data_IF_956176153492
#
_entry.id   IF_956176153492
#
_cell.length_a   1.000
_cell.length_b   1.000
_cell.length_c   1.000
_cell.angle_alpha   90.00
_cell.angle_beta   90.00
_cell.angle_gamma   90.00
#
_symmetry.space_group_name_H-M   'P 1'
#
loop_
_entity.id
_entity.type
_entity.pdbx_description
1 polymer ?
#
# COMPACT_ATOMS: atom_id res chain seq x y z
N UNK A 1 -86.70 -14.40 -47.28
CA UNK A 1 -85.92 -13.46 -48.41
C UNK A 1 -84.28 -12.97 -47.67
N UNK A 2 -83.46 -12.61 -48.02
CA UNK A 2 -81.92 -12.31 -48.18
C UNK A 2 -81.83 -11.60 -47.19
N UNK A 3 -80.35 -11.73 -46.57
CA UNK A 3 -79.34 -10.80 -46.30
C UNK A 3 -78.43 -10.95 -44.99
N UNK A 4 -77.79 -11.41 -45.10
CA UNK A 4 -76.12 -11.41 -45.27
C UNK A 4 -75.55 -10.09 -44.79
N UNK A 5 -74.95 -10.59 -43.35
CA UNK A 5 -73.66 -9.35 -43.01
C UNK A 5 -72.38 -10.46 -42.70
N UNK A 6 -71.38 -9.72 -43.19
CA UNK A 6 -70.07 -10.48 -43.82
C UNK A 6 -69.43 -10.90 -41.85
N UNK A 7 -68.72 -11.90 -41.75
CA UNK A 7 -67.84 -11.50 -40.65
C UNK A 7 -66.36 -11.64 -41.31
N UNK A 8 -65.55 -10.88 -41.61
CA UNK A 8 -63.73 -10.86 -41.97
C UNK A 8 -63.77 -11.58 -40.80
N UNK A 9 -62.79 -12.62 -41.48
CA UNK A 9 -61.45 -13.55 -41.14
C UNK A 9 -60.40 -12.65 -40.78
N UNK A 10 -59.96 -11.66 -39.55
CA UNK A 10 -58.05 -11.66 -39.77
C UNK A 10 -57.57 -12.78 -39.05
N UNK A 11 -56.51 -13.15 -39.96
CA UNK A 11 -55.39 -14.15 -39.72
C UNK A 11 -54.45 -13.32 -39.15
N UNK A 12 -54.31 -13.68 -37.90
CA UNK A 12 -53.07 -12.81 -37.30
C UNK A 12 -51.75 -13.91 -37.38
N UNK A 13 -51.15 -13.66 -38.53
CA UNK A 13 -49.94 -14.45 -39.01
C UNK A 13 -48.89 -13.99 -37.84
N UNK A 14 -48.59 -14.65 -36.85
CA UNK A 14 -47.45 -14.53 -36.33
C UNK A 14 -45.64 -14.72 -36.72
N UNK A 15 -45.24 -13.47 -36.84
CA UNK A 15 -44.44 -13.37 -37.61
C UNK A 15 -42.92 -13.60 -36.53
N UNK A 16 -42.33 -14.51 -36.39
CA UNK A 16 -41.14 -15.01 -35.89
C UNK A 16 -40.35 -13.80 -35.61
N UNK A 17 -40.10 -13.31 -34.70
CA UNK A 17 -38.67 -12.71 -34.45
C UNK A 17 -37.11 -13.26 -34.39
N UNK A 18 -36.27 -12.39 -35.45
CA UNK A 18 -34.98 -13.37 -35.33
C UNK A 18 -34.13 -13.03 -33.67
N UNK A 19 -33.90 -13.88 -33.26
CA UNK A 19 -32.88 -13.75 -32.12
C UNK A 19 -31.57 -13.14 -32.04
N UNK A 20 -31.67 -11.95 -31.64
CA UNK A 20 -29.94 -11.63 -31.83
C UNK A 20 -29.13 -12.26 -30.67
N UNK A 21 -28.46 -13.03 -30.99
CA UNK A 21 -26.89 -13.33 -30.68
C UNK A 21 -26.30 -12.58 -30.40
N UNK A 22 -25.76 -12.35 -28.99
CA UNK A 22 -24.33 -11.17 -28.27
C UNK A 22 -23.19 -12.20 -29.41
N UNK A 23 -22.49 -11.52 -29.41
CA UNK A 23 -20.49 -12.16 -29.83
C UNK A 23 -19.87 -12.04 -29.02
N UNK A 24 -19.69 -13.48 -28.49
CA UNK A 24 -18.56 -13.67 -27.50
C UNK A 24 -17.79 -14.72 -28.57
N UNK A 25 -16.45 -14.33 -28.32
CA UNK A 25 -15.21 -14.97 -28.36
C UNK A 25 -14.44 -14.77 -30.10
N UNK A 26 -13.53 -14.20 -29.36
CA UNK A 26 -12.02 -14.28 -30.64
C UNK A 26 -11.13 -14.60 -30.28
N UNK A 27 -11.25 -16.36 -30.56
CA UNK A 27 -9.67 -17.18 -30.44
C UNK A 27 -8.50 -16.78 -31.15
N UNK A 28 -7.59 -17.10 -30.41
CA UNK A 28 -6.03 -17.21 -31.00
C UNK A 28 -4.97 -17.79 -30.04
N UNK A 29 -6.14 -18.94 -30.09
CA UNK A 29 -5.27 -20.05 -30.08
C UNK A 29 -4.47 -20.92 -30.93
N UNK A 30 -2.88 -20.69 -31.60
CA UNK A 30 -2.39 -21.60 -32.32
C UNK A 30 -0.79 -21.24 -32.56
N UNK A 31 -0.07 -21.24 -31.73
CA UNK A 31 0.86 -21.88 -31.82
C UNK A 31 2.07 -22.94 -30.90
N UNK A 32 1.67 -24.51 -32.10
CA UNK A 32 2.18 -25.53 -31.54
C UNK A 32 3.42 -25.36 -32.12
N UNK A 33 4.72 -25.24 -30.93
CA UNK A 33 6.17 -25.61 -31.34
C UNK A 33 6.36 -26.66 -30.40
N UNK A 34 6.87 -27.64 -30.81
CA UNK A 34 7.10 -28.63 -30.34
C UNK A 34 8.26 -28.71 -29.84
N UNK A 35 9.21 -28.52 -28.57
CA UNK A 35 10.64 -29.18 -27.31
C UNK A 35 10.21 -29.58 -26.69
N UNK A 36 9.88 -31.04 -26.70
CA UNK A 36 9.64 -32.00 -25.46
C UNK A 36 11.14 -31.68 -25.09
N UNK A 37 11.68 -31.79 -23.82
CA UNK A 37 12.13 -32.82 -23.12
C UNK A 37 12.76 -31.72 -21.90
N UNK A 38 12.17 -32.31 -20.28
CA UNK A 38 13.18 -31.99 -19.12
C UNK A 38 13.32 -30.61 -19.23
N UNK A 39 12.62 -29.89 -18.15
CA UNK A 39 12.86 -28.47 -17.48
C UNK A 39 11.83 -28.70 -16.26
N UNK A 40 12.85 -28.24 -15.38
CA UNK A 40 12.18 -28.15 -14.03
C UNK A 40 10.82 -26.91 -13.81
N UNK A 41 10.22 -26.56 -13.13
CA UNK A 41 9.11 -25.91 -12.61
C UNK A 41 10.06 -24.89 -12.39
N UNK A 42 10.22 -23.67 -12.63
CA UNK A 42 11.41 -22.60 -11.89
C UNK A 42 10.66 -21.88 -11.30
N UNK A 43 11.12 -21.60 -9.49
CA UNK A 43 10.00 -21.48 -8.53
C UNK A 43 10.51 -19.83 -8.58
N UNK A 44 9.27 -19.64 -8.51
CA UNK A 44 8.93 -18.17 -8.65
C UNK A 44 10.01 -17.44 -7.63
N UNK A 45 10.44 -16.47 -7.98
CA UNK A 45 11.44 -15.54 -7.28
C UNK A 45 11.09 -14.64 -6.64
N UNK A 46 10.20 -14.80 -5.64
CA UNK A 46 10.02 -13.49 -4.72
C UNK A 46 11.22 -13.82 -3.68
N UNK A 47 12.37 -12.97 -3.75
CA UNK A 47 13.36 -12.65 -3.15
C UNK A 47 12.80 -12.76 -1.45
N UNK A 48 13.71 -13.17 -0.47
CA UNK A 48 13.37 -12.81 0.42
C UNK A 48 13.90 -11.69 1.37
N UNK A 49 14.51 -10.50 0.29
CA UNK A 49 15.04 -9.39 0.73
C UNK A 49 13.61 -8.67 0.77
N UNK A 50 12.65 -8.77 0.16
CA UNK A 50 11.31 -7.89 0.10
C UNK A 50 11.00 -8.44 1.21
N UNK A 51 10.88 -9.69 1.54
CA UNK A 51 9.75 -9.92 2.92
C UNK A 51 9.95 -9.16 3.86
N UNK A 52 11.60 -8.87 4.18
CA UNK A 52 12.08 -7.76 5.37
C UNK A 52 12.20 -6.70 4.90
N UNK A 53 12.00 -5.92 3.80
CA UNK A 53 12.59 -4.49 3.61
C UNK A 53 12.32 -3.50 4.26
N UNK A 54 10.50 -3.79 4.36
CA UNK A 54 9.63 -3.19 5.10
C UNK A 54 10.35 -3.05 6.75
N UNK A 55 10.11 -4.13 7.36
CA UNK A 55 10.43 -4.30 8.66
C UNK A 55 11.97 -3.89 8.90
N UNK A 56 13.08 -4.13 8.19
CA UNK A 56 14.12 -3.39 8.33
C UNK A 56 13.96 -2.23 8.79
N UNK A 57 13.40 -1.09 7.16
CA UNK A 57 13.06 -0.13 7.17
C UNK A 57 12.75 1.07 8.33
N UNK A 58 11.53 0.18 8.79
CA UNK A 58 10.54 0.67 9.93
C UNK A 58 11.40 0.34 11.28
N UNK A 59 12.36 -0.41 11.59
CA UNK A 59 12.95 -0.68 12.66
C UNK A 59 14.34 0.63 13.02
N UNK A 60 14.45 0.78 11.71
CA UNK A 60 15.70 2.09 11.25
C UNK A 60 15.30 3.11 11.70
N UNK A 61 14.04 3.50 11.02
CA UNK A 61 13.35 4.58 11.04
C UNK A 61 13.15 4.98 12.67
N UNK A 62 12.03 3.98 13.83
CA UNK A 62 11.80 3.90 14.79
C UNK A 62 13.07 4.53 15.76
N UNK A 63 14.18 3.51 15.53
CA UNK A 63 15.28 4.20 16.22
C UNK A 63 15.96 6.13 15.82
N UNK A 64 15.75 5.94 14.72
CA UNK A 64 15.92 7.60 13.84
C UNK A 64 15.18 8.95 14.78
N UNK A 65 14.03 8.02 14.54
CA UNK A 65 12.60 9.23 15.06
C UNK A 65 12.37 9.05 16.27
N UNK A 66 13.33 8.19 17.28
CA UNK A 66 12.78 8.06 18.71
C UNK A 66 10.69 7.26 18.76
N UNK A 67 10.54 6.83 17.81
CA UNK A 67 9.38 5.97 18.01
C UNK A 67 9.46 4.35 19.16
N UNK A 68 9.19 5.13 20.00
CA UNK A 68 8.94 3.82 20.97
C UNK A 68 8.03 2.65 20.74
N UNK A 69 8.06 1.20 21.42
CA UNK A 69 7.38 -0.19 21.37
C UNK A 69 7.27 -0.47 20.10
N UNK A 70 8.01 -0.57 19.28
CA UNK A 70 7.31 -1.05 18.10
C UNK A 70 5.98 -0.89 17.56
N UNK A 71 6.05 0.57 17.94
CA UNK A 71 4.54 1.31 17.56
C UNK A 71 4.58 1.62 15.46
N UNK A 72 5.60 1.37 15.05
CA UNK A 72 5.62 1.81 13.58
C UNK A 72 5.69 0.66 13.27
N UNK A 73 5.86 -0.38 13.09
CA UNK A 73 5.95 -2.18 12.75
C UNK A 73 4.58 -2.21 13.42
N UNK A 74 4.04 -2.05 14.48
CA UNK A 74 2.54 -2.40 14.23
C UNK A 74 1.58 -1.51 13.48
N UNK A 75 2.25 -0.92 13.25
CA UNK A 75 0.38 0.38 12.30
C UNK A 75 1.69 -0.50 11.04
N UNK A 76 2.49 -0.60 10.42
CA UNK A 76 2.76 -1.29 9.15
C UNK A 76 2.26 -2.80 8.59
N UNK A 77 2.21 -3.56 9.94
CA UNK A 77 1.76 -4.96 10.26
C UNK A 77 0.11 -4.96 10.15
N UNK A 78 -0.49 -3.95 10.71
CA UNK A 78 -1.87 -3.70 10.44
C UNK A 78 -2.27 -3.36 9.27
N UNK A 79 -1.50 -2.11 8.48
CA UNK A 79 -2.08 -1.77 6.61
C UNK A 79 -1.24 -3.08 6.04
N UNK A 80 -0.50 -3.36 5.90
CA UNK A 80 0.26 -4.21 4.79
C UNK A 80 0.27 -5.64 5.57
N UNK A 81 0.20 -6.31 6.44
CA UNK A 81 0.98 -7.48 7.04
C UNK A 81 0.32 -8.38 6.30
N UNK A 82 1.77 -9.42 5.21
CA UNK A 82 1.58 -10.47 4.99
C UNK A 82 2.48 -11.51 5.47
N UNK A 83 1.71 -12.88 5.50
CA UNK A 83 2.83 -14.40 5.76
C UNK A 83 3.60 -14.31 4.86
N UNK A 84 5.31 -14.13 5.47
CA UNK A 84 6.21 -13.99 4.88
C UNK A 84 6.43 -15.97 4.72
N UNK A 85 7.30 -16.31 3.51
CA UNK A 85 7.96 -18.01 3.59
C UNK A 85 8.46 -18.36 5.01
N UNK A 86 9.18 -17.12 5.79
CA UNK A 86 9.43 -17.58 7.02
C UNK A 86 8.52 -18.22 8.02
N UNK A 87 7.24 -17.58 7.56
CA UNK A 87 6.01 -18.07 8.28
C UNK A 87 6.17 -17.36 9.25
N UNK A 88 6.42 -15.77 9.61
CA UNK A 88 5.88 -14.70 10.05
C UNK A 88 4.95 -13.70 9.38
N UNK A 89 4.53 -12.88 10.16
CA UNK A 89 3.80 -11.77 9.50
C UNK A 89 5.29 -10.55 9.20
N UNK A 90 4.88 -9.73 7.73
CA UNK A 90 6.03 -8.58 7.31
C UNK A 90 5.42 -7.79 6.81
N UNK A 91 4.99 -6.30 6.66
CA UNK A 91 4.60 -5.36 6.15
C UNK A 91 5.03 -5.54 4.26
N UNK A 92 4.26 -5.87 3.71
CA UNK A 92 4.92 -5.81 2.35
C UNK A 92 4.70 -4.23 1.46
N UNK A 93 5.62 -4.21 1.04
CA UNK A 93 6.21 -3.08 0.22
C UNK A 93 5.24 -3.28 -1.34
N UNK A 94 4.88 -4.08 -2.00
CA UNK A 94 4.48 -3.80 -3.25
C UNK A 94 2.66 -3.78 -2.69
N UNK A 95 2.41 -3.00 -1.84
CA UNK A 95 0.79 -3.25 -1.28
C UNK A 95 0.26 -1.80 -2.14
N UNK A 96 -1.18 -1.82 -2.41
CA UNK A 96 -1.49 -0.56 -2.87
C UNK A 96 -3.48 -1.03 -2.54
N UNK A 97 -3.89 0.03 -2.44
CA UNK A 97 -5.33 0.16 -1.89
C UNK A 97 -5.91 1.42 -2.96
N UNK A 98 -7.02 1.03 -3.44
CA UNK A 98 -7.88 1.89 -4.49
C UNK A 98 -9.13 1.94 -3.82
N UNK A 99 -9.68 3.00 -3.31
CA UNK A 99 -11.14 3.43 -2.92
C UNK A 99 -11.99 2.42 -2.10
N UNK A 100 -10.71 1.50 -1.36
CA UNK A 100 -11.17 0.16 -0.45
C UNK A 100 -10.83 -0.79 -1.12
N UNK A 101 -10.22 -0.96 -2.62
CA UNK A 101 -9.98 -2.02 -3.20
C UNK A 101 -8.41 -2.48 -2.87
N UNK A 102 -8.33 -3.05 -1.96
CA UNK A 102 -6.49 -3.58 -1.41
C UNK A 102 -6.63 -4.19 -2.63
N UNK A 103 -4.81 -4.69 -2.64
CA UNK A 103 -4.07 -5.79 -3.46
C UNK A 103 -2.96 -5.85 -2.92
N UNK A 104 -2.09 -6.75 -2.76
CA UNK A 104 -0.98 -7.43 -2.75
C UNK A 104 -0.31 -7.73 -4.72
N UNK A 105 0.86 -7.00 -4.60
CA UNK A 105 1.56 -7.25 -5.93
C UNK A 105 3.08 -8.26 -5.50
N UNK A 106 3.45 -9.05 -6.78
CA UNK A 106 4.61 -9.34 -6.88
C UNK A 106 5.92 -8.68 -6.43
N UNK A 107 5.81 -7.57 -7.36
CA UNK A 107 7.07 -7.05 -7.87
C UNK A 107 6.55 -5.41 -7.39
N UNK A 108 7.61 -4.52 -7.63
CA UNK A 108 7.22 -2.87 -7.70
C UNK A 108 6.19 -2.77 -9.10
N UNK A 109 6.57 -3.10 -10.47
CA UNK A 109 6.30 -2.64 -11.52
C UNK A 109 5.20 -2.80 -11.42
N UNK A 110 4.30 -4.27 -11.30
CA UNK A 110 2.61 -4.18 -11.75
C UNK A 110 1.89 -3.09 -10.37
N UNK A 111 2.90 -2.85 -9.18
CA UNK A 111 1.80 -2.13 -8.43
C UNK A 111 1.80 -1.07 -8.73
N UNK A 112 3.14 -0.31 -9.19
CA UNK A 112 3.37 0.85 -10.09
C UNK A 112 1.71 1.00 -11.13
N UNK A 113 1.91 0.07 -12.32
CA UNK A 113 1.46 0.19 -13.33
C UNK A 113 -0.21 0.31 -13.22
N UNK A 114 -0.50 -0.53 -12.00
CA UNK A 114 -2.15 -0.36 -11.38
C UNK A 114 -2.33 1.10 -10.51
N UNK A 115 -1.64 1.20 -10.02
CA UNK A 115 -1.74 2.55 -9.55
C UNK A 115 -2.21 3.71 -10.11
N UNK A 116 -0.75 3.54 -10.98
CA UNK A 116 -1.11 4.72 -12.58
C UNK A 116 -2.67 4.66 -13.15
N UNK A 117 -3.02 3.52 -13.33
CA UNK A 117 -4.04 2.90 -13.88
C UNK A 117 -5.61 3.04 -12.83
N UNK A 118 -5.74 3.14 -11.80
CA UNK A 118 -6.24 4.06 -10.82
C UNK A 118 -6.31 5.76 -10.56
N UNK A 119 -5.10 5.98 -10.82
CA UNK A 119 -5.41 7.38 -10.62
C UNK A 119 -5.63 8.44 -12.38
N UNK A 120 -5.81 7.58 -13.33
CA UNK A 120 -5.71 7.80 -14.74
C UNK A 120 -7.39 7.81 -15.10
N UNK A 121 -7.64 6.64 -14.07
CA UNK A 121 -9.09 6.28 -14.18
C UNK A 121 -10.16 7.31 -13.11
N UNK A 122 -9.54 7.95 -12.35
CA UNK A 122 -10.24 9.43 -11.88
C UNK A 122 -10.13 8.67 -10.25
N UNK A 123 -9.05 7.60 -9.52
CA UNK A 123 -9.39 7.74 -8.32
C UNK A 123 -8.77 8.32 -7.25
N UNK A 124 -9.20 8.80 -6.95
CA UNK A 124 -8.19 10.09 -6.21
C UNK A 124 -7.42 9.58 -4.64
N UNK A 125 -8.19 8.56 -4.31
CA UNK A 125 -7.92 7.97 -2.89
C UNK A 125 -6.75 6.33 -3.10
N UNK A 126 -6.40 6.83 -3.41
CA UNK A 126 -4.89 5.41 -3.25
C UNK A 126 -4.24 5.51 -1.84
N UNK A 127 -3.80 4.70 -1.38
CA UNK A 127 -2.79 4.25 -0.50
C UNK A 127 -1.93 3.25 -0.74
N UNK A 128 -0.48 3.69 -0.66
CA UNK A 128 1.25 2.93 -1.33
C UNK A 128 1.84 2.68 -0.27
N UNK A 129 2.45 1.55 -0.73
CA UNK A 129 3.92 0.89 0.04
C UNK A 129 3.48 0.74 1.35
N UNK A 130 4.68 0.00 2.05
CA UNK A 130 4.72 -0.88 3.21
C UNK A 130 3.27 -0.01 4.21
N UNK A 131 3.73 1.27 4.15
CA UNK A 131 2.51 1.88 5.12
C UNK A 131 1.44 2.49 4.59
N UNK A 132 1.71 2.29 3.73
CA UNK A 132 -0.40 2.67 3.36
C UNK A 132 -0.78 4.06 2.68
N UNK A 133 0.32 4.74 2.86
CA UNK A 133 0.06 6.29 3.01
C UNK A 133 -0.53 6.49 1.70
N UNK A 134 -1.63 7.72 1.97
CA UNK A 134 -2.39 7.88 0.84
C UNK A 134 -2.35 9.29 0.60
N UNK A 135 -2.17 8.84 -1.09
CA UNK A 135 -1.55 10.19 -1.71
C UNK A 135 -2.52 11.51 -2.21
N UNK A 136 -4.00 10.98 -1.57
CA UNK A 136 -4.95 12.55 -1.93
C UNK A 136 -4.85 13.05 -0.87
N UNK A 137 -4.26 12.87 0.40
CA UNK A 137 -4.44 13.53 1.69
C UNK A 137 -2.81 13.75 1.84
N UNK A 138 -1.70 13.08 1.39
CA UNK A 138 -0.38 13.75 1.24
C UNK A 138 0.57 13.69 -0.17
N UNK A 139 -0.12 14.67 -0.51
CA UNK A 139 0.36 14.84 -2.24
C UNK A 139 1.67 15.15 -2.19
N UNK A 140 2.20 16.00 -1.30
CA UNK A 140 3.83 16.66 -0.98
C UNK A 140 4.54 15.07 -0.53
N UNK A 141 3.86 14.06 -0.40
CA UNK A 141 4.66 12.93 0.57
C UNK A 141 5.97 12.18 -0.42
N UNK A 142 5.99 12.24 -1.76
CA UNK A 142 6.89 11.73 -2.81
C UNK A 142 6.82 12.67 -3.96
N UNK A 143 8.33 12.94 -4.15
CA UNK A 143 8.83 13.42 -5.69
C UNK A 143 8.58 12.36 -6.97
N UNK A 144 7.94 10.97 -6.82
CA UNK A 144 7.16 10.74 -7.50
C UNK A 144 6.63 9.25 -7.49
N UNK A 145 5.76 8.31 -7.95
CA UNK A 145 4.96 7.22 -7.39
C UNK A 145 5.86 6.28 -6.96
N UNK A 146 7.16 6.34 -7.69
CA UNK A 146 7.92 5.22 -7.94
C UNK A 146 8.69 5.68 -6.51
N UNK A 147 8.92 6.67 -6.06
CA UNK A 147 9.35 6.73 -4.43
C UNK A 147 8.42 6.19 -3.20
N UNK A 148 6.96 6.70 -3.92
CA UNK A 148 6.13 5.60 -2.84
C UNK A 148 5.80 4.57 -2.33
N UNK A 149 6.48 4.08 -3.96
CA UNK A 149 6.96 2.62 -3.49
C UNK A 149 8.17 2.06 -3.49
N UNK A 150 9.37 3.10 -2.95
CA UNK A 150 10.33 3.07 -2.67
C UNK A 150 10.04 2.41 -0.70
N UNK A 151 10.71 1.34 -0.25
CA UNK A 151 10.50 0.66 1.13
C UNK A 151 11.19 2.15 1.68
N UNK A 152 12.55 2.92 1.60
CA UNK A 152 13.57 3.51 2.88
C UNK A 152 12.53 5.06 2.74
N UNK A 153 12.00 5.50 1.75
CA UNK A 153 11.25 6.68 1.24
C UNK A 153 9.55 6.46 2.14
N UNK A 154 8.78 5.72 1.83
CA UNK A 154 7.45 5.52 2.36
C UNK A 154 7.71 5.19 4.06
N UNK A 155 8.34 4.74 4.29
CA UNK A 155 8.66 4.64 5.78
C UNK A 155 8.96 5.43 6.30
N UNK A 156 9.77 6.33 5.87
CA UNK A 156 10.48 7.70 6.25
C UNK A 156 9.52 8.80 6.49
N UNK A 157 8.77 9.00 5.87
CA UNK A 157 7.24 10.14 5.77
C UNK A 157 6.45 9.21 6.49
N UNK A 158 6.33 8.05 7.23
CA UNK A 158 5.25 7.22 7.89
C UNK A 158 5.63 7.66 9.16
N UNK A 159 7.24 7.49 9.51
CA UNK A 159 7.73 8.09 10.71
C UNK A 159 7.70 9.43 11.13
N UNK A 160 7.76 10.31 9.92
CA UNK A 160 7.65 11.85 10.68
C UNK A 160 6.25 11.76 10.58
N UNK A 161 5.32 11.42 9.95
CA UNK A 161 4.18 11.59 10.04
C UNK A 161 3.83 11.13 11.22
N UNK A 162 4.13 10.32 11.84
CA UNK A 162 3.43 9.86 13.31
C UNK A 162 4.13 10.88 14.69
N UNK A 163 5.31 10.89 14.13
CA UNK A 163 5.77 12.19 15.28
C UNK A 163 4.97 13.16 15.32
N UNK A 164 4.63 13.96 14.15
CA UNK A 164 4.01 14.98 14.17
C UNK A 164 2.48 15.26 14.62
N UNK A 165 2.15 13.73 14.12
CA UNK A 165 0.38 13.62 15.44
C UNK A 165 0.46 12.95 16.59
N UNK A 166 2.12 12.66 17.12
CA UNK A 166 2.58 12.57 18.82
C UNK A 166 2.40 14.30 19.00
N UNK A 167 3.14 14.97 18.23
CA UNK A 167 3.23 16.14 18.68
C UNK A 167 2.09 17.04 19.18
N UNK A 168 0.79 16.80 18.45
CA UNK A 168 -0.64 17.36 18.02
C UNK A 168 -1.30 16.87 18.76
N UNK A 169 -1.32 15.44 19.06
CA UNK A 169 -2.20 14.46 19.88
C UNK A 169 -1.91 14.47 21.92
N UNK A 170 -0.93 14.71 21.92
CA UNK A 170 0.13 14.45 22.90
C UNK A 170 0.00 13.15 23.68
N UNK A 171 -0.22 11.94 23.24
CA UNK A 171 -0.17 10.57 23.50
C UNK A 171 0.64 9.94 22.05
N UNK A 172 1.74 8.38 22.28
CA UNK A 172 1.86 8.03 21.29
C UNK A 172 0.59 6.68 20.80
N UNK A 173 0.01 6.64 21.58
CA UNK A 173 -1.37 5.42 21.37
C UNK A 173 -2.13 6.65 20.80
N UNK A 174 -2.43 7.54 21.14
CA UNK A 174 -3.18 8.53 20.20
C UNK A 174 -2.83 8.88 18.84
N UNK A 175 -1.76 9.10 18.69
CA UNK A 175 -1.09 9.16 17.59
C UNK A 175 -1.25 8.22 16.68
N UNK A 176 -0.72 6.53 16.97
CA UNK A 176 -0.90 5.88 15.98
C UNK A 176 -2.33 5.41 15.72
N UNK A 177 -3.52 5.72 16.64
CA UNK A 177 -4.87 5.88 16.28
C UNK A 177 -5.10 7.00 15.28
N UNK A 178 -4.48 8.12 15.51
CA UNK A 178 -4.81 9.01 14.07
C UNK A 178 -4.13 8.85 13.32
N UNK A 179 -3.11 7.74 13.80
CA UNK A 179 -2.34 7.82 11.78
C UNK A 179 -3.72 7.50 11.00
N UNK A 180 -4.29 6.28 11.21
CA UNK A 180 -5.94 5.86 10.65
C UNK A 180 -6.79 6.92 10.87
N UNK A 181 -7.46 7.30 11.95
CA UNK A 181 -8.51 8.61 11.46
C UNK A 181 -8.48 9.04 12.77
N UNK A 182 -8.79 10.77 12.90
CA UNK A 182 -9.14 11.66 13.78
C UNK A 182 -10.52 11.51 14.42
N UNK A 183 -11.09 10.33 14.00
CA UNK A 183 -12.91 10.09 13.54
C UNK A 183 -12.63 9.16 15.13
N UNK A 184 -12.70 9.77 16.41
CA UNK A 184 -13.11 8.95 17.04
C UNK A 184 -13.49 7.42 16.91
N UNK A 185 -15.01 7.03 16.56
CA UNK A 185 -15.31 5.88 16.21
C UNK A 185 -13.91 5.00 15.46
N UNK A 186 -13.81 5.85 14.41
CA UNK A 186 -12.60 4.91 13.39
C UNK A 186 -11.48 4.45 14.25
N UNK A 187 -11.13 5.64 15.32
CA UNK A 187 -9.79 5.48 15.96
C UNK A 187 -9.62 4.45 16.48
N UNK A 188 -10.76 4.47 17.62
CA UNK A 188 -10.70 2.95 18.66
C UNK A 188 -11.37 1.69 18.04
N UNK A 189 -11.66 1.68 17.15
CA UNK A 189 -11.23 0.58 16.28
C UNK A 189 -10.38 0.14 15.91
N UNK A 190 -9.32 1.03 15.15
CA UNK A 190 -8.08 0.91 14.68
C UNK A 190 -7.11 0.08 15.66
N UNK A 191 -7.61 0.78 16.79
CA UNK A 191 -6.76 0.98 18.00
C UNK A 191 -6.77 -0.52 18.49
N UNK A 192 -8.18 -0.93 18.65
CA UNK A 192 -8.48 -2.19 19.05
C UNK A 192 -7.82 -3.70 18.28
N UNK A 193 -7.62 -3.05 16.94
CA UNK A 193 -6.92 -4.63 15.83
C UNK A 193 -5.40 -4.37 16.04
N UNK A 194 -4.83 -2.58 16.49
CA UNK A 194 -3.30 -2.68 16.68
C UNK A 194 -2.87 -2.83 17.72
N UNK A 195 -3.46 -3.51 18.94
CA UNK A 195 -3.34 -4.31 20.27
C UNK A 195 -2.77 -5.88 19.56
N UNK A 196 -3.65 -6.23 18.66
CA UNK A 196 -3.39 -7.36 18.59
C UNK A 196 -1.82 -7.16 18.04
N UNK A 197 -1.38 -6.62 16.89
CA UNK A 197 -0.12 -6.59 16.62
C UNK A 197 0.79 -6.50 17.42
N UNK A 198 0.75 -5.84 18.38
CA UNK A 198 1.39 -5.78 19.51
C UNK A 198 1.46 -6.83 19.84
N UNK A 199 0.64 -7.72 20.27
CA UNK A 199 0.66 -9.00 21.10
C UNK A 199 1.29 -9.76 20.39
N UNK A 200 1.25 -9.72 18.96
CA UNK A 200 1.54 -10.77 17.55
C UNK A 200 3.32 -9.88 17.73
N UNK A 201 4.15 -8.69 18.03
CA UNK A 201 4.89 -8.63 17.74
C UNK A 201 6.33 -9.12 19.02
N UNK A 202 5.12 -8.27 20.43
CA UNK A 202 5.92 -9.21 21.60
C UNK A 202 6.19 -10.79 21.53
N UNK A 203 5.65 -11.78 20.87
CA UNK A 203 5.66 -12.86 20.99
C UNK A 203 6.34 -13.78 19.60
N UNK A 204 6.92 -12.47 18.81
CA UNK A 204 8.09 -12.73 17.79
C UNK A 204 9.23 -11.76 17.50
N UNK A 205 9.37 -10.97 19.09
CA UNK A 205 10.36 -10.25 19.04
C UNK A 205 12.01 -10.70 18.76
N UNK A 206 11.87 -11.72 18.93
CA UNK A 206 13.79 -12.20 18.48
C UNK A 206 13.78 -12.12 17.06
N UNK A 207 12.47 -12.57 16.10
CA UNK A 207 12.33 -12.29 14.52
C UNK A 207 13.34 -11.03 14.66
N UNK A 208 11.84 -10.12 14.68
CA UNK A 208 11.95 -8.54 14.48
C UNK A 208 13.55 -8.07 14.83
N UNK A 209 13.82 -8.09 15.62
CA UNK A 209 15.03 -8.00 16.56
C UNK A 209 16.76 -8.34 15.60
N UNK A 210 16.33 -9.43 15.20
CA UNK A 210 17.36 -9.70 14.13
C UNK A 210 16.83 -9.22 12.70
N UNK A 211 16.17 -8.63 12.19
CA UNK A 211 16.19 -8.20 11.32
C UNK A 211 16.83 -7.01 11.02
N UNK A 212 16.71 -5.52 12.21
CA UNK A 212 17.16 -5.17 12.91
C UNK A 212 19.03 -4.97 12.93
N UNK A 213 18.68 -6.18 13.43
CA UNK A 213 20.93 -6.41 13.75
C UNK A 213 21.30 -6.35 12.08
N UNK A 214 20.51 -7.69 11.47
CA UNK A 214 20.91 -7.70 9.80
C UNK A 214 21.38 -6.39 8.96
N UNK A 215 20.06 -5.59 9.45
CA UNK A 215 20.52 -4.15 8.46
C UNK A 215 21.59 -3.49 9.15
N UNK A 216 21.99 -3.28 10.28
CA UNK A 216 23.01 -2.85 11.19
C UNK A 216 24.45 -2.97 10.49
N UNK A 217 24.42 -4.66 10.24
CA UNK A 217 26.08 -5.17 9.73
C UNK A 217 26.34 -4.63 8.28
N UNK A 218 28.00 -4.78 8.52
CA UNK A 218 28.28 -3.78 7.10
C UNK A 218 28.33 -5.46 6.49
N UNK A 219 27.97 -5.72 4.75
CA UNK A 219 27.88 -6.73 4.13
C UNK A 219 29.57 -7.16 4.41
N UNK A 220 30.00 -8.52 5.08
CA UNK A 220 31.08 -9.01 4.29
C UNK A 220 31.79 -9.23 3.21
N UNK A 221 30.86 -9.31 2.14
CA UNK A 221 31.48 -9.29 0.53
C UNK A 221 30.98 -8.21 -0.01
N UNK A 222 30.65 -6.56 0.28
CA UNK A 222 30.68 -5.59 -0.50
C UNK A 222 32.28 -5.12 0.02
N UNK A 223 33.07 -5.20 -0.75
CA UNK A 223 34.46 -4.44 -0.71
C UNK A 223 34.33 -2.96 -0.60
N UNK A 224 34.19 -2.05 -0.11
CA UNK A 224 33.85 -0.65 0.04
C UNK A 224 35.08 0.11 -0.23
N UNK A 225 35.47 0.28 -1.47
CA UNK A 225 36.78 0.65 -1.66
C UNK A 225 37.34 1.79 -1.06
N UNK A 226 38.18 2.06 0.09
CA UNK A 226 38.22 2.91 0.64
C UNK A 226 38.69 4.28 0.06
N UNK A 227 38.75 4.04 -1.40
CA UNK A 227 39.41 5.99 -2.28
C UNK A 227 38.05 6.46 -2.26
N UNK A 228 36.64 5.98 -2.36
CA UNK A 228 35.64 6.64 -2.31
C UNK A 228 34.89 7.11 -1.63
N UNK A 229 35.16 6.83 -0.02
CA UNK A 229 35.02 7.34 1.04
C UNK A 229 35.42 8.77 1.74
N UNK A 230 36.62 9.07 0.94
CA UNK A 230 37.00 10.48 1.34
C UNK A 230 36.51 11.51 0.13
N UNK A 231 35.93 11.21 -1.17
CA UNK A 231 35.59 12.20 -1.89
C UNK A 231 34.14 12.79 -1.90
N UNK A 232 33.16 11.83 -0.68
CA UNK A 232 31.69 11.95 -0.99
C UNK A 232 31.63 12.85 0.74
N UNK A 233 32.30 13.16 0.99
CA UNK A 233 32.38 14.01 2.40
C UNK A 233 31.88 15.24 2.27
N UNK A 234 31.53 15.96 0.76
CA UNK A 234 31.53 16.96 0.17
C UNK A 234 30.20 16.94 -0.68
N UNK A 235 29.01 16.44 -0.51
CA UNK A 235 27.77 16.22 -1.46
C UNK A 235 26.44 16.28 0.14
N UNK A 236 25.46 17.09 -0.35
CA UNK A 236 24.97 17.99 0.40
C UNK A 236 24.35 17.02 1.54
N UNK A 237 24.84 16.75 2.92
CA UNK A 237 23.94 16.33 4.24
C UNK A 237 22.52 17.34 4.17
N UNK A 238 21.77 16.61 3.73
CA UNK A 238 20.57 17.00 4.21
C UNK A 238 20.08 17.65 5.49
N UNK A 239 20.66 19.24 5.82
CA UNK A 239 20.11 20.01 6.86
C UNK A 239 19.06 20.20 6.95
N UNK A 240 18.52 19.95 8.44
CA UNK A 240 17.41 19.82 9.01
C UNK A 240 17.49 21.68 9.53
N UNK A 241 17.20 22.82 8.53
CA UNK A 241 16.59 24.12 9.04
C UNK A 241 16.34 24.70 7.83
N UNK A 242 15.76 25.67 8.38
CA UNK A 242 14.59 26.35 7.24
C UNK A 242 12.68 26.36 6.92
N UNK A 243 12.16 26.36 7.99
CA UNK A 243 10.78 27.14 8.17
C UNK A 243 10.58 27.64 9.51
N UNK A 244 11.28 28.42 9.80
CA UNK A 244 11.01 29.25 10.84
C UNK A 244 10.37 31.02 10.56
N UNK A 245 9.00 31.31 10.51
CA UNK A 245 8.49 32.19 9.55
C UNK A 245 6.87 32.34 9.88
N UNK A 246 6.26 33.02 11.26
CA UNK A 246 5.11 32.47 11.26
C UNK A 246 4.17 33.79 10.48
N UNK A 247 2.95 34.31 10.66
CA UNK A 247 2.10 35.18 10.69
C UNK A 247 0.83 34.69 11.33
N UNK A 248 -0.37 35.71 11.99
CA UNK A 248 -1.43 35.06 12.45
C UNK A 248 -2.59 34.74 11.56
N UNK A 249 -2.98 34.10 12.49
CA UNK A 249 -4.92 34.36 12.56
C UNK A 249 -5.70 34.61 11.26
N UNK A 250 -6.64 34.03 11.14
CA UNK A 250 -8.06 34.14 11.48
C UNK A 250 -9.11 32.61 11.11
N UNK A 251 -10.13 32.70 11.26
CA UNK A 251 -11.31 31.86 11.08
C UNK A 251 -11.46 31.12 10.21
N UNK A 252 -12.43 29.73 10.83
CA UNK A 252 -13.31 29.11 9.01
C UNK A 252 -13.29 27.82 8.80
N UNK A 253 -13.65 26.50 9.36
CA UNK A 253 -14.04 25.67 9.04
C UNK A 253 -13.12 24.81 7.69
N UNK A 254 -12.98 23.75 8.00
CA UNK A 254 -12.78 22.72 6.94
C UNK A 254 -11.30 22.03 6.47
N UNK A 255 -10.39 22.19 6.67
CA UNK A 255 -9.61 20.49 6.26
C UNK A 255 -9.08 20.24 7.01
N UNK A 256 -8.87 18.83 7.90
CA UNK A 256 -8.55 18.78 8.61
C UNK A 256 -8.03 17.02 7.75
N UNK A 257 -7.33 16.61 7.34
CA UNK A 257 -6.84 15.44 6.48
C UNK A 257 -6.63 14.38 7.09
N UNK A 258 -8.02 13.96 7.22
CA UNK A 258 -8.16 12.53 7.87
C UNK A 258 -9.48 12.43 7.78
N UNK A 259 -10.50 12.96 7.48
CA UNK A 259 -12.14 12.72 7.11
C UNK A 259 -12.14 11.37 5.90
N UNK A 260 -11.11 10.86 5.31
CA UNK A 260 -11.56 9.86 4.91
C UNK A 260 -10.42 8.61 5.30
N UNK A 261 -10.84 7.21 5.70
CA UNK A 261 -10.59 6.40 6.50
C UNK A 261 -9.32 5.55 5.41
N UNK A 262 -8.04 5.64 6.39
CA UNK A 262 -6.73 4.80 5.55
C UNK A 262 -8.18 3.39 5.28
N UNK A 263 -8.04 2.18 4.66
CA UNK A 263 -8.95 1.49 4.89
C UNK A 263 -7.86 0.39 4.93
N UNK A 264 -7.33 -0.44 5.64
CA UNK A 264 -6.47 -1.30 6.18
C UNK A 264 -7.14 -2.48 4.76
N UNK A 265 -5.77 -2.43 4.10
CA UNK A 265 -6.32 -3.36 3.24
C UNK A 265 -7.17 -4.89 3.10
N UNK A 266 -6.80 -5.29 4.38
CA UNK A 266 -7.44 -6.32 4.79
C UNK A 266 -8.14 -6.09 5.80
N UNK A 267 -9.79 -6.46 6.63
CA UNK A 267 -10.04 -6.17 7.85
C UNK A 267 -10.28 -8.09 7.95
N UNK A 268 -9.34 -8.61 9.00
CA UNK A 268 -9.89 -9.58 9.67
C UNK A 268 -10.88 -9.69 10.66
#
# INVERSE_FOLDING_TARGET
MRSALLALSLSVSALAVPAVSAPGGWSWLSNEGNETTNGQMRPKAVGQADEDVCAAHIKSAQNRYGIPNDILLGIGLQETGQKADHGKLAPWPWSANAAGRGRWFDNKDDSLEWVRHQLDSGTDSVDVGCMQINLRWHPEAFNSLEDAFDPASNVDYAARLLVRLRKQVGSWELAAGSYHSFTPKYRQRYLGSLRNKFRYIERNATHYDRIAQATSRPDPGRQVDQATVQQNASGPLWNAALSDGGSAREDGDGSLYSSGAISPLFVN
#
